data_IF_516617590310
#
_entry.id   IF_516617590310
#
_cell.length_a   1.000
_cell.length_b   1.000
_cell.length_c   1.000
_cell.angle_alpha   90.00
_cell.angle_beta   90.00
_cell.angle_gamma   90.00
#
_symmetry.space_group_name_H-M   'P 1'
#
loop_
_entity.id
_entity.type
_entity.pdbx_description
1 polymer ?
#
# COMPACT_ATOMS: atom_id res chain seq x y z
N UNK A 1 -11.98 1.68 -21.16
CA UNK A 1 -11.51 0.40 -21.52
C UNK A 1 -12.29 -1.05 -21.30
N UNK A 2 -11.82 -1.68 -21.87
CA UNK A 2 -12.58 -3.39 -21.92
C UNK A 2 -12.43 -3.94 -20.51
N UNK A 3 -13.66 -4.83 -19.86
CA UNK A 3 -13.33 -5.68 -19.42
C UNK A 3 -11.88 -6.81 -18.83
N UNK A 4 -11.76 -7.15 -20.06
CA UNK A 4 -10.60 -7.96 -20.35
C UNK A 4 -9.09 -7.29 -20.04
N UNK A 5 -8.80 -6.08 -20.24
CA UNK A 5 -8.32 -5.29 -20.33
C UNK A 5 -8.33 -4.81 -18.82
N UNK A 6 -9.06 -4.34 -17.89
CA UNK A 6 -8.77 -3.80 -16.55
C UNK A 6 -8.69 -5.37 -15.61
N UNK A 7 -9.43 -6.53 -16.02
CA UNK A 7 -8.79 -7.83 -15.23
C UNK A 7 -7.42 -7.72 -15.49
N UNK A 8 -6.60 -8.07 -16.93
CA UNK A 8 -5.46 -8.40 -17.19
C UNK A 8 -4.44 -7.23 -16.14
N UNK A 9 -4.69 -6.06 -16.05
CA UNK A 9 -4.14 -4.99 -15.00
C UNK A 9 -4.33 -5.66 -13.92
N UNK A 10 -5.59 -5.62 -13.14
CA UNK A 10 -5.18 -6.00 -11.91
C UNK A 10 -4.79 -7.51 -11.37
N UNK A 11 -4.10 -8.13 -12.11
CA UNK A 11 -3.98 -9.17 -11.99
C UNK A 11 -2.27 -9.52 -10.85
N UNK A 12 -1.20 -8.55 -11.40
CA UNK A 12 -0.45 -7.84 -10.91
C UNK A 12 -0.69 -7.93 -8.79
N UNK A 13 -1.36 -7.19 -8.91
CA UNK A 13 -2.08 -6.59 -7.81
C UNK A 13 -2.56 -8.07 -7.11
N UNK A 14 -3.23 -9.11 -7.48
CA UNK A 14 -3.97 -10.33 -7.23
C UNK A 14 -2.77 -10.90 -6.67
N UNK A 15 -1.28 -10.91 -7.40
CA UNK A 15 -0.24 -11.99 -6.83
C UNK A 15 0.17 -11.02 -5.51
N UNK A 16 0.51 -9.92 -5.57
CA UNK A 16 0.91 -9.54 -5.11
C UNK A 16 0.14 -9.17 -3.64
N UNK A 17 -1.32 -9.24 -3.59
CA UNK A 17 -1.81 -9.32 -2.62
C UNK A 17 -1.70 -11.17 -1.42
N UNK A 18 -1.87 -12.19 -2.33
CA UNK A 18 -2.16 -12.91 -2.09
C UNK A 18 -1.17 -13.53 -0.63
N UNK A 19 -2.22 -13.95 0.30
CA UNK A 19 -1.31 -14.73 1.47
C UNK A 19 -0.81 -13.37 2.31
N UNK A 20 -1.10 -12.35 2.05
CA UNK A 20 -0.70 -11.04 2.35
C UNK A 20 -2.06 -10.56 3.64
N UNK A 21 -1.52 -10.15 4.59
CA UNK A 21 -2.66 -10.37 5.89
C UNK A 21 -3.00 -8.65 6.26
N UNK A 22 -4.19 -8.32 5.72
CA UNK A 22 -5.02 -7.28 6.41
C UNK A 22 -5.72 -7.15 7.22
N UNK A 23 -5.69 -6.19 8.30
CA UNK A 23 -7.09 -5.55 8.80
C UNK A 23 -7.38 -4.65 8.84
N UNK A 24 -9.07 -4.78 8.12
CA UNK A 24 -9.51 -4.04 8.02
C UNK A 24 -10.68 -3.50 9.34
N UNK A 25 -11.21 -2.29 9.61
CA UNK A 25 -11.89 -1.49 10.20
C UNK A 25 -12.89 -1.02 9.60
N UNK A 26 -14.20 -1.92 9.94
CA UNK A 26 -15.40 -0.82 9.28
C UNK A 26 -15.79 -0.31 10.18
N UNK A 27 -15.83 1.21 9.84
CA UNK A 27 -16.57 2.37 10.75
C UNK A 27 -17.95 2.25 10.69
N UNK A 28 -18.89 2.38 11.77
CA UNK A 28 -20.45 2.96 11.77
C UNK A 28 -20.75 3.34 10.68
N UNK A 29 -20.44 4.47 10.12
CA UNK A 29 -20.50 5.18 9.08
C UNK A 29 -21.08 4.17 7.61
N UNK A 30 -20.75 3.40 7.10
CA UNK A 30 -20.75 2.20 6.45
C UNK A 30 -21.03 0.62 6.73
N UNK A 31 -22.01 0.68 7.97
CA UNK A 31 -22.78 -0.45 7.90
C UNK A 31 -24.27 -0.45 8.23
N UNK A 32 -25.04 0.47 7.22
CA UNK A 32 -26.32 0.41 6.69
C UNK A 32 -26.38 -0.94 6.06
N UNK A 33 -27.48 -0.77 5.78
CA UNK A 33 -27.64 -2.76 5.13
C UNK A 33 -27.42 -2.59 3.82
N UNK A 34 -27.77 -1.76 2.94
CA UNK A 34 -26.92 -1.85 1.70
C UNK A 34 -25.55 -1.38 1.25
N UNK A 35 -24.67 -0.57 1.97
CA UNK A 35 -23.42 -0.66 2.41
C UNK A 35 -22.59 -1.30 2.55
N UNK A 36 -22.90 -2.08 3.28
CA UNK A 36 -22.85 -3.04 4.06
C UNK A 36 -23.05 -4.11 3.40
N UNK A 37 -23.62 -4.80 2.64
CA UNK A 37 -23.75 -5.83 1.43
C UNK A 37 -23.05 -5.68 0.42
N UNK A 38 -22.57 -4.37 -0.07
CA UNK A 38 -21.48 -3.95 -1.31
C UNK A 38 -20.48 -4.55 -0.53
N UNK A 39 -19.62 -4.12 0.38
CA UNK A 39 -18.52 -4.10 1.56
C UNK A 39 -18.30 -5.51 1.91
N UNK A 40 -19.32 -6.61 2.01
CA UNK A 40 -19.58 -7.74 2.50
C UNK A 40 -18.78 -8.33 1.09
N UNK A 41 -19.30 -8.48 -0.09
CA UNK A 41 -19.15 -8.52 -1.18
C UNK A 41 -17.68 -8.12 -1.89
N UNK A 42 -17.12 -7.00 -1.96
CA UNK A 42 -15.98 -6.66 -1.91
C UNK A 42 -15.30 -7.36 -0.71
N UNK A 43 -14.84 -7.34 0.45
CA UNK A 43 -14.49 -8.52 1.10
C UNK A 43 -14.65 -9.88 1.30
N UNK A 44 -15.25 -10.71 0.15
CA UNK A 44 -15.53 -11.67 0.07
C UNK A 44 -14.69 -12.05 -1.58
N UNK A 45 -14.43 -11.44 -2.03
CA UNK A 45 -13.76 -11.34 -3.08
C UNK A 45 -12.72 -11.31 -3.05
N UNK A 46 -12.06 -10.43 -1.60
CA UNK A 46 -10.47 -10.13 -1.61
C UNK A 46 -9.96 -11.60 -1.02
N UNK A 47 -11.45 -12.38 0.26
CA UNK A 47 -11.17 -13.31 0.55
C UNK A 47 -10.28 -14.35 -0.44
N UNK A 48 -11.36 -14.77 -1.40
CA UNK A 48 -11.26 -15.58 -2.36
C UNK A 48 -10.13 -15.72 -3.67
N UNK A 49 -9.91 -14.19 -3.56
CA UNK A 49 -8.18 -14.21 -4.08
C UNK A 49 -7.26 -14.36 -3.25
N UNK A 50 -7.34 -14.67 -1.85
CA UNK A 50 -6.47 -15.68 -1.15
C UNK A 50 -5.85 -14.42 -0.06
N UNK A 51 -6.03 -13.22 0.29
CA UNK A 51 -6.22 -11.96 0.71
C UNK A 51 -6.49 -12.39 2.30
N UNK A 52 -5.85 -12.72 3.24
CA UNK A 52 -5.97 -12.56 4.88
C UNK A 52 -6.81 -11.74 5.45
N UNK A 53 -7.53 -12.03 5.75
CA UNK A 53 -8.44 -10.71 6.53
C UNK A 53 -9.15 -10.77 8.19
N UNK A 54 -8.71 -9.94 8.69
CA UNK A 54 -9.57 -9.38 10.16
C UNK A 54 -9.81 -8.05 9.98
N UNK A 55 -11.18 -8.98 10.04
CA UNK A 55 -12.21 -7.76 10.04
C UNK A 55 -12.83 -6.94 11.53
N UNK A 56 -12.55 -5.97 12.03
CA UNK A 56 -12.43 -5.08 13.18
C UNK A 56 -14.01 -4.55 12.64
N UNK A 57 -15.06 -4.32 13.14
CA UNK A 57 -16.73 -3.16 13.00
C UNK A 57 -17.00 -2.84 14.12
N UNK A 58 -17.28 -1.44 14.03
CA UNK A 58 -18.09 -0.73 14.83
C UNK A 58 -19.61 -1.13 15.05
N UNK A 59 -20.38 -0.78 15.44
CA UNK A 59 -21.72 -0.40 16.15
C UNK A 59 -22.43 1.38 15.82
N UNK A 60 -23.89 0.85 15.77
CA UNK A 60 -24.09 2.06 15.59
C UNK A 60 -24.29 3.17 16.44
N UNK A 61 -23.87 2.72 17.55
CA UNK A 61 -24.00 3.06 18.90
C UNK A 61 -22.77 4.78 19.26
N UNK A 62 -21.69 4.56 18.53
CA UNK A 62 -20.09 5.30 18.53
C UNK A 62 -20.21 6.61 17.92
N UNK A 63 -21.25 6.95 17.60
CA UNK A 63 -21.43 8.59 17.37
C UNK A 63 -20.73 9.64 17.49
N UNK A 64 -20.04 9.70 18.72
CA UNK A 64 -18.64 10.48 19.86
C UNK A 64 -18.02 9.51 20.49
N UNK A 65 -17.14 8.65 19.50
CA UNK A 65 -15.97 7.94 20.72
C UNK A 65 -14.33 8.56 19.23
N UNK A 66 -13.86 9.14 20.65
CA UNK A 66 -12.30 9.67 20.83
C UNK A 66 -11.73 10.09 22.16
N UNK A 67 -12.86 9.75 22.62
CA UNK A 67 -12.40 10.23 24.08
C UNK A 67 -11.86 8.99 25.12
N UNK A 68 -10.75 8.39 25.22
CA UNK A 68 -10.36 7.36 26.63
C UNK A 68 -10.72 8.08 27.67
N UNK A 69 -11.53 9.09 27.69
CA UNK A 69 -11.99 10.05 29.04
C UNK A 69 -13.37 10.02 29.02
N UNK A 70 -14.30 8.67 28.73
CA UNK A 70 -15.67 8.39 29.02
C UNK A 70 -15.46 7.22 29.49
N UNK A 71 -16.30 7.35 31.28
CA UNK A 71 -16.78 6.50 31.64
C UNK A 71 -17.70 5.92 30.97
N UNK A 72 -17.73 3.91 30.87
CA UNK A 72 -18.66 2.99 30.44
C UNK A 72 -19.03 2.94 31.83
N UNK A 73 -20.18 3.13 31.85
CA UNK A 73 -20.71 2.23 33.18
C UNK A 73 -21.91 0.96 32.91
N UNK A 74 -22.52 -0.21 34.07
CA UNK A 74 -22.37 -1.29 33.07
C UNK A 74 -23.94 -1.36 32.55
N UNK A 75 -24.74 -0.21 32.69
CA UNK A 75 -26.06 0.24 31.67
C UNK A 75 -25.99 -0.02 30.21
N UNK A 76 -24.39 1.16 30.01
CA UNK A 76 -23.95 1.24 28.73
C UNK A 76 -23.52 0.31 28.08
N UNK A 77 -22.65 -0.74 28.72
CA UNK A 77 -21.94 -1.35 28.05
C UNK A 77 -22.78 -2.68 27.92
N UNK A 78 -23.74 -2.97 28.82
CA UNK A 78 -24.81 -3.82 27.99
C UNK A 78 -25.50 -3.48 26.60
N UNK A 79 -26.24 -1.91 26.61
CA UNK A 79 -26.57 -1.84 25.68
C UNK A 79 -25.53 -1.33 24.47
N UNK A 80 -24.11 -1.41 24.52
CA UNK A 80 -23.18 -1.75 23.69
C UNK A 80 -23.06 -3.03 23.12
N UNK A 81 -23.07 -4.14 24.25
CA UNK A 81 -22.87 -5.05 23.83
C UNK A 81 -23.83 -5.95 22.76
N UNK A 82 -25.10 -5.64 23.54
CA UNK A 82 -26.44 -6.00 22.40
C UNK A 82 -26.36 -5.14 21.09
N UNK A 83 -25.95 -4.05 21.09
CA UNK A 83 -25.99 -3.47 19.55
C UNK A 83 -24.94 -4.25 18.36
N UNK A 84 -23.44 -4.44 18.97
CA UNK A 84 -22.20 -5.54 18.66
C UNK A 84 -22.81 -6.50 18.46
N UNK A 85 -23.49 -7.26 19.33
CA UNK A 85 -23.91 -8.63 19.35
C UNK A 85 -24.38 -8.71 18.22
N UNK A 86 -25.97 -7.71 17.67
CA UNK A 86 -26.73 -7.49 16.64
C UNK A 86 -26.03 -7.40 15.52
N UNK A 87 -24.97 -6.44 15.38
CA UNK A 87 -24.12 -6.10 14.47
C UNK A 87 -23.42 -7.56 13.45
N UNK A 88 -22.52 -7.94 14.52
CA UNK A 88 -22.08 -9.26 14.04
C UNK A 88 -22.79 -10.41 13.84
N UNK A 89 -24.22 -10.82 14.01
CA UNK A 89 -24.86 -11.65 13.36
C UNK A 89 -25.31 -10.98 12.17
N UNK A 90 -25.52 -9.55 12.02
CA UNK A 90 -26.25 -9.40 10.48
C UNK A 90 -24.67 -9.47 9.83
N UNK A 91 -23.27 -9.34 10.02
CA UNK A 91 -22.73 -9.23 8.98
C UNK A 91 -22.17 -10.76 8.62
N UNK A 92 -22.58 -11.79 9.65
CA UNK A 92 -22.51 -13.58 9.49
C UNK A 92 -23.35 -13.86 8.71
N UNK A 93 -24.53 -13.05 8.61
CA UNK A 93 -25.71 -13.42 7.94
C UNK A 93 -25.56 -13.32 6.03
N UNK A 94 -24.88 -11.89 6.41
CA UNK A 94 -24.64 -11.42 4.98
C UNK A 94 -22.91 -12.28 4.21
N UNK A 95 -22.25 -12.66 5.14
CA UNK A 95 -21.14 -13.57 4.25
C UNK A 95 -21.71 -15.34 4.08
N UNK A 96 -22.80 -15.57 4.55
CA UNK A 96 -23.77 -16.45 4.39
C UNK A 96 -24.34 -16.56 2.82
N UNK A 97 -24.34 -15.08 2.18
CA UNK A 97 -25.35 -15.00 1.44
C UNK A 97 -24.66 -15.99 -0.12
N UNK A 98 -25.47 -17.18 -0.68
CA UNK A 98 -24.55 -18.09 -1.25
C UNK A 98 -25.75 -18.19 -2.66
N UNK A 99 -26.17 -16.98 -3.25
CA UNK A 99 -27.68 -17.41 -3.75
C UNK A 99 -26.67 -17.34 -5.24
N UNK A 100 -27.26 -18.28 -6.40
CA UNK A 100 -26.94 -18.55 -7.54
C UNK A 100 -26.69 -16.96 -8.28
N UNK A 101 -26.31 -16.85 -9.40
CA UNK A 101 -25.92 -15.24 -9.70
C UNK A 101 -25.68 -14.51 -8.44
N UNK A 102 -25.30 -14.88 -7.47
CA UNK A 102 -24.44 -13.35 -6.29
C UNK A 102 -22.63 -13.53 -7.02
N UNK A 103 -22.23 -12.46 -6.87
CA UNK A 103 -20.93 -12.39 -6.58
C UNK A 103 -19.85 -13.50 -5.76
N UNK A 104 -20.89 -13.76 -4.87
CA UNK A 104 -20.49 -14.76 -3.70
C UNK A 104 -20.63 -16.39 -3.76
N UNK A 105 -21.09 -16.39 -4.65
CA UNK A 105 -21.48 -17.89 -5.46
C UNK A 105 -20.25 -19.03 -5.47
N UNK A 106 -20.39 -19.68 -4.68
CA UNK A 106 -18.86 -20.79 -4.24
C UNK A 106 -17.62 -20.47 -3.82
N UNK A 107 -17.95 -19.21 -3.49
CA UNK A 107 -16.62 -18.51 -2.29
C UNK A 107 -16.53 -19.06 -1.37
N UNK A 108 -17.79 -19.76 -0.57
CA UNK A 108 -18.31 -20.54 1.07
C UNK A 108 -16.57 -19.94 2.00
N UNK A 109 -17.23 -18.85 1.94
CA UNK A 109 -16.46 -18.34 3.05
C UNK A 109 -16.78 -18.80 4.70
N UNK A 110 -15.42 -18.67 5.42
CA UNK A 110 -15.95 -19.13 6.73
C UNK A 110 -15.36 -17.90 7.80
N UNK A 111 -16.63 -17.35 8.17
CA UNK A 111 -16.27 -16.21 9.52
C UNK A 111 -16.18 -17.20 10.59
N UNK A 112 -15.24 -16.61 11.42
CA UNK A 112 -15.02 -16.97 12.71
C UNK A 112 -14.30 -15.84 13.59
N UNK A 113 -14.95 -15.87 14.83
CA UNK A 113 -14.93 -14.92 16.13
C UNK A 113 -14.56 -15.57 17.06
N UNK A 114 -14.09 -14.83 18.19
CA UNK A 114 -14.06 -15.85 19.40
C UNK A 114 -13.12 -15.01 20.31
N UNK A 115 -12.89 -15.74 21.13
CA UNK A 115 -12.68 -14.59 23.16
C UNK A 115 -10.45 -14.67 22.18
N UNK A 116 -10.15 -14.15 21.23
CA UNK A 116 -8.38 -13.70 20.52
C UNK A 116 -8.00 -13.17 21.80
N UNK A 117 -8.70 -12.36 22.52
CA UNK A 117 -8.94 -10.74 23.31
C UNK A 117 -8.70 -11.42 24.25
N UNK A 118 -7.49 -10.89 25.41
CA UNK A 118 -7.59 -10.77 26.65
C UNK A 118 -7.41 -9.53 27.43
N UNK A 119 -8.56 -8.93 27.63
CA UNK A 119 -8.39 -7.27 28.27
C UNK A 119 -8.27 -7.39 29.83
N UNK A 120 -7.93 -6.34 30.11
CA UNK A 120 -7.76 -5.69 31.41
C UNK A 120 -8.14 -4.49 31.66
N UNK A 121 -9.19 -4.07 32.71
CA UNK A 121 -9.35 -2.79 32.98
C UNK A 121 -8.70 -1.52 32.80
N UNK A 122 -9.41 -0.42 32.60
CA UNK A 122 -8.74 0.91 31.62
C UNK A 122 -8.03 1.43 33.29
N UNK A 123 -8.99 1.37 33.99
CA UNK A 123 -8.71 1.82 35.15
C UNK A 123 -9.38 3.22 35.40
N UNK A 124 -8.26 4.07 36.41
CA UNK A 124 -8.79 5.24 36.83
C UNK A 124 -7.41 6.48 35.69
N UNK A 125 -8.01 7.17 34.86
CA UNK A 125 -7.35 7.86 34.14
C UNK A 125 -7.74 9.90 34.49
N UNK A 126 -6.66 10.73 34.78
CA UNK A 126 -6.92 11.88 34.97
C UNK A 126 -8.01 12.35 36.04
N UNK A 127 -8.02 11.26 37.30
CA UNK A 127 -9.50 11.01 38.03
C UNK A 127 -10.49 10.85 37.98
N UNK A 128 -10.91 9.97 36.75
CA UNK A 128 -11.83 8.99 36.30
C UNK A 128 -11.71 8.04 35.94
N UNK A 129 -12.45 7.52 37.18
CA UNK A 129 -12.84 6.40 36.63
C UNK A 129 -13.55 5.89 35.07
N UNK A 130 -12.39 4.74 34.45
CA UNK A 130 -13.30 4.38 33.41
C UNK A 130 -13.94 3.40 33.45
N UNK A 131 -14.61 2.62 34.38
CA UNK A 131 -15.35 1.73 34.12
C UNK A 131 -15.16 0.13 33.78
N UNK A 132 -15.80 0.24 32.62
CA UNK A 132 -15.84 -1.10 31.64
C UNK A 132 -15.03 -1.00 31.01
N UNK A 133 -14.67 0.18 30.38
CA UNK A 133 -13.47 0.77 29.52
C UNK A 133 -12.46 -0.45 30.00
N UNK A 134 -11.57 -1.34 28.93
CA UNK A 134 -10.54 -1.91 29.00
C UNK A 134 -9.61 -1.38 28.12
N UNK A 135 -8.25 -2.36 28.31
CA UNK A 135 -7.15 -2.07 27.38
C UNK A 135 -6.23 -3.40 27.07
N UNK A 136 -6.15 -3.67 26.10
CA UNK A 136 -5.39 -5.07 25.63
C UNK A 136 -4.64 -6.14 26.39
N UNK A 137 -4.55 -6.76 27.40
CA UNK A 137 -3.57 -7.29 27.94
C UNK A 137 -2.56 -8.11 27.49
N UNK A 138 -3.34 -9.38 26.56
CA UNK A 138 -2.56 -10.13 25.29
C UNK A 138 -3.78 -10.39 24.14
N UNK A 139 -3.47 -11.05 22.85
CA UNK A 139 -3.60 -11.24 22.06
C UNK A 139 -3.31 -12.72 21.72
N UNK A 140 -4.14 -13.49 21.47
CA UNK A 140 -4.16 -14.51 20.88
C UNK A 140 -3.80 -14.74 19.20
N UNK A 141 -2.39 -13.91 19.07
CA UNK A 141 -2.01 -13.81 17.49
C UNK A 141 -1.53 -15.46 16.78
N UNK A 142 -1.30 -16.43 17.60
CA UNK A 142 -1.15 -17.79 17.24
C UNK A 142 -2.78 -18.04 16.81
N UNK A 143 -3.53 -18.29 17.37
CA UNK A 143 -4.72 -18.78 17.21
C UNK A 143 -5.17 -18.18 15.39
N UNK A 144 -5.14 -16.54 16.02
CA UNK A 144 -5.27 -15.59 14.83
C UNK A 144 -5.08 -16.17 13.34
N UNK A 145 -3.55 -16.34 13.54
CA UNK A 145 -2.41 -16.71 12.58
C UNK A 145 -3.31 -18.29 11.84
N UNK A 146 -3.12 -19.25 12.67
CA UNK A 146 -3.91 -20.65 12.37
C UNK A 146 -4.98 -20.48 11.57
N UNK A 147 -6.20 -19.29 11.94
CA UNK A 147 -7.77 -19.59 11.51
C UNK A 147 -7.04 -19.10 9.62
N UNK A 148 -6.26 -17.58 9.50
CA UNK A 148 -6.09 -16.94 8.33
C UNK A 148 -4.93 -17.74 7.19
N UNK A 149 -4.15 -18.80 7.95
CA UNK A 149 -4.07 -19.40 7.24
C UNK A 149 -4.62 -20.65 6.60
N UNK A 150 -5.85 -21.28 7.42
CA UNK A 150 -6.97 -21.74 6.41
C UNK A 150 -8.17 -20.92 5.84
N UNK A 151 -7.51 -19.48 5.36
CA UNK A 151 -8.74 -18.98 4.39
C UNK A 151 -9.96 -18.41 5.11
N UNK A 152 -9.93 -18.59 7.06
CA UNK A 152 -10.80 -18.02 7.62
C UNK A 152 -10.78 -16.75 7.59
N UNK A 153 -12.30 -15.59 7.55
CA UNK A 153 -11.53 -14.56 7.66
C UNK A 153 -12.02 -14.27 9.23
N UNK A 154 -11.08 -13.48 9.82
CA UNK A 154 -11.53 -13.42 11.17
C UNK A 154 -12.34 -11.83 11.68
N UNK A 155 -13.45 -12.16 12.07
CA UNK A 155 -14.67 -11.16 12.64
C UNK A 155 -14.27 -11.01 14.13
N UNK A 156 -13.71 -9.92 14.43
CA UNK A 156 -13.73 -8.92 16.14
C UNK A 156 -14.87 -8.32 16.14
N UNK A 157 -15.06 -8.03 17.27
CA UNK A 157 -15.71 -7.05 17.84
C UNK A 157 -14.95 -6.01 18.63
N UNK A 158 -15.28 -4.86 19.03
CA UNK A 158 -14.32 -3.99 19.92
C UNK A 158 -14.63 -4.04 21.34
N UNK A 159 -14.45 -6.07 22.07
CA UNK A 159 -14.95 -6.07 22.91
C UNK A 159 -13.72 -7.23 23.48
N UNK A 160 -13.20 -7.16 24.60
CA UNK A 160 -12.34 -8.24 25.05
C UNK A 160 -12.75 -8.60 26.84
N UNK A 161 -11.75 -9.75 27.50
CA UNK A 161 -12.28 -10.75 28.46
C UNK A 161 -11.12 -10.67 29.49
N UNK A 162 -11.70 -10.40 30.91
CA UNK A 162 -10.80 -10.56 31.72
C UNK A 162 -10.58 -11.45 32.34
N UNK A 163 -9.15 -11.97 32.83
CA UNK A 163 -9.18 -13.38 33.50
C UNK A 163 -10.37 -13.42 34.66
N UNK A 164 -11.24 -12.93 35.32
CA UNK A 164 -12.85 -12.90 35.69
C UNK A 164 -13.90 -13.09 35.17
N UNK A 165 -13.45 -12.95 33.65
CA UNK A 165 -14.50 -13.43 32.62
C UNK A 165 -15.25 -11.66 32.53
N UNK A 166 -14.96 -11.01 32.99
CA UNK A 166 -15.83 -9.94 32.38
C UNK A 166 -15.70 -9.03 31.33
N UNK A 167 -16.97 -8.92 30.34
CA UNK A 167 -16.48 -8.33 29.25
C UNK A 167 -16.43 -6.84 29.64
N UNK A 168 -15.27 -6.47 28.35
CA UNK A 168 -14.82 -5.21 28.48
C UNK A 168 -14.92 -4.59 27.12
N UNK A 169 -15.33 -2.83 27.28
CA UNK A 169 -15.03 -2.50 25.76
C UNK A 169 -13.48 -1.84 25.67
N UNK A 170 -13.25 -2.22 24.42
CA UNK A 170 -12.06 -1.63 24.19
C UNK A 170 -11.95 -0.66 22.80
N UNK A 171 -11.31 0.62 22.84
CA UNK A 171 -11.65 1.18 21.70
C UNK A 171 -11.03 0.59 20.53
N UNK A 172 -12.08 0.72 19.46
CA UNK A 172 -11.31 0.43 18.30
C UNK A 172 -10.24 0.17 17.79
N UNK A 173 -9.78 1.88 18.21
CA UNK A 173 -8.07 2.25 17.11
C UNK A 173 -7.38 1.71 18.13
N UNK A 174 -7.41 1.80 19.65
CA UNK A 174 -6.18 0.78 19.88
C UNK A 174 -6.27 -0.66 20.02
N UNK A 175 -7.55 -1.21 19.66
CA UNK A 175 -7.33 -2.74 19.82
C UNK A 175 -7.14 -3.26 18.02
N UNK A 176 -7.65 -2.15 17.06
CA UNK A 176 -6.67 -2.35 15.25
C UNK A 176 -5.21 -2.43 15.53
N UNK A 177 -4.93 -1.82 16.44
CA UNK A 177 -2.80 -1.26 16.31
C UNK A 177 -2.73 -2.51 16.77
N UNK A 178 -3.15 -3.05 18.19
CA UNK A 178 -2.58 -3.71 18.53
C UNK A 178 -2.75 -5.46 17.94
N UNK A 179 -4.09 -5.85 17.34
CA UNK A 179 -3.69 -6.71 16.28
C UNK A 179 -3.53 -6.31 15.46
N UNK A 180 -3.20 -5.63 14.76
CA UNK A 180 -2.58 -5.91 13.06
C UNK A 180 -0.50 -5.82 13.40
N UNK A 181 -0.19 -4.81 14.68
CA UNK A 181 0.77 -5.19 15.03
C UNK A 181 1.49 -6.89 15.20
N UNK A 182 0.78 -7.47 16.61
CA UNK A 182 0.71 -8.88 16.98
C UNK A 182 0.70 -9.96 15.65
N UNK A 183 -0.20 -9.77 14.88
CA UNK A 183 -0.46 -10.55 13.60
C UNK A 183 0.53 -10.51 12.63
N UNK A 184 1.47 -9.22 12.56
CA UNK A 184 2.15 -8.59 11.75
C UNK A 184 1.42 -8.82 9.96
N UNK A 185 0.99 -7.56 10.37
CA UNK A 185 -0.21 -7.17 9.13
C UNK A 185 0.79 -6.55 7.94
N UNK A 186 0.53 -6.79 6.79
CA UNK A 186 1.12 -6.09 5.75
C UNK A 186 0.24 -4.73 5.56
N UNK A 187 -0.88 -4.11 5.87
CA UNK A 187 -1.94 -2.84 5.91
C UNK A 187 -3.14 -3.27 6.47
N UNK A 188 -3.24 -2.31 7.12
CA UNK A 188 -4.73 -1.58 7.87
C UNK A 188 -5.27 -0.64 6.71
N UNK A 189 -6.29 -0.89 7.01
CA UNK A 189 -7.36 -0.47 6.05
C UNK A 189 -8.68 0.07 6.67
N UNK A 190 -8.39 1.06 6.73
CA UNK A 190 -9.58 2.07 7.65
C UNK A 190 -10.64 2.30 6.41
N UNK A 191 -11.90 1.65 6.78
CA UNK A 191 -13.25 2.42 5.55
C UNK A 191 -14.46 3.02 6.55
N UNK A 192 -14.75 4.55 6.37
CA UNK A 192 -15.37 4.99 6.95
C UNK A 192 -16.13 6.30 5.76
N UNK A 193 -16.46 7.83 5.93
CA UNK A 193 -16.85 8.17 5.27
C UNK A 193 -16.00 9.86 4.74
N UNK A 194 -15.02 9.80 5.65
CA UNK A 194 -14.07 10.66 5.89
C UNK A 194 -12.96 10.87 5.48
N UNK A 195 -13.28 10.47 4.01
CA UNK A 195 -11.94 9.79 3.20
C UNK A 195 -10.67 11.36 3.54
N UNK A 196 -9.64 10.93 3.32
CA UNK A 196 -8.06 12.30 4.02
C UNK A 196 -8.04 12.67 2.39
N UNK A 197 -8.17 14.07 2.50
CA UNK A 197 -8.31 15.35 1.41
C UNK A 197 -6.77 15.68 1.41
N UNK A 198 -5.66 15.29 0.43
CA UNK A 198 -4.77 15.62 0.46
C UNK A 198 -4.33 16.85 -0.25
N UNK A 199 -3.35 17.55 -0.87
CA UNK A 199 -3.12 19.13 -1.97
C UNK A 199 -2.82 18.11 -2.68
N UNK A 200 -3.39 18.89 -3.89
CA UNK A 200 -3.25 18.28 -5.66
C UNK A 200 -2.56 16.99 -6.10
N UNK A 201 -4.36 16.13 -5.82
CA UNK A 201 -4.48 14.80 -6.33
C UNK A 201 -3.72 13.93 -5.84
N UNK A 202 -2.98 13.95 -4.84
CA UNK A 202 -1.80 12.95 -4.17
C UNK A 202 -3.17 12.05 -3.68
N UNK A 203 -2.86 10.84 -3.66
CA UNK A 203 -3.73 9.71 -3.06
C UNK A 203 -2.70 9.09 -2.19
N UNK A 204 -1.42 9.86 -1.70
CA UNK A 204 0.02 9.19 -1.22
C UNK A 204 0.63 9.76 -0.42
N UNK A 205 1.22 9.30 0.86
CA UNK A 205 1.95 10.09 1.60
C UNK A 205 3.05 9.22 2.61
N UNK A 206 3.84 10.17 2.80
CA UNK A 206 4.73 9.52 3.56
C UNK A 206 4.70 9.58 4.94
N UNK A 207 5.01 8.92 6.05
CA UNK A 207 4.80 9.80 7.35
C UNK A 207 5.18 10.81 8.31
N UNK A 208 6.07 11.40 7.05
CA UNK A 208 6.96 12.68 7.80
C UNK A 208 5.54 13.89 7.71
N UNK A 209 4.97 13.66 6.13
CA UNK A 209 3.68 15.03 5.31
C UNK A 209 2.31 14.23 6.53
N UNK A 210 2.08 13.02 6.71
CA UNK A 210 1.57 12.71 7.68
C UNK A 210 1.19 13.43 9.09
N UNK A 211 2.55 13.00 9.92
CA UNK A 211 2.78 14.09 11.21
C UNK A 211 2.31 15.41 11.07
N UNK A 212 3.23 16.31 10.09
CA UNK A 212 2.80 17.90 9.80
C UNK A 212 1.27 18.22 9.41
N UNK A 213 0.13 17.38 8.78
CA UNK A 213 -1.20 17.36 8.83
C UNK A 213 -1.69 17.46 9.84
N UNK A 214 -1.50 16.09 10.98
CA UNK A 214 -1.70 15.85 11.60
C UNK A 214 -1.55 16.74 12.97
N UNK A 215 -0.41 17.60 13.41
CA UNK A 215 0.48 18.80 14.03
C UNK A 215 -0.83 19.98 13.55
N UNK A 216 -0.95 20.23 12.54
CA UNK A 216 -2.21 21.25 11.94
C UNK A 216 -3.68 21.44 11.78
N UNK A 217 -4.02 19.78 11.75
CA UNK A 217 -5.67 19.31 11.96
C UNK A 217 -6.28 19.96 12.83
N UNK A 218 -7.12 20.42 12.90
CA UNK A 218 -8.97 20.45 13.49
C UNK A 218 -8.98 19.41 14.33
N UNK A 219 -8.67 19.14 15.49
CA UNK A 219 -9.63 18.08 16.27
C UNK A 219 -11.19 17.90 16.45
N UNK A 220 -11.69 19.01 15.91
CA UNK A 220 -13.15 19.05 15.61
C UNK A 220 -13.87 18.52 13.94
N UNK A 221 -12.76 18.39 13.59
CA UNK A 221 -13.13 17.90 11.84
C UNK A 221 -13.05 16.23 11.72
N UNK A 222 -13.97 16.24 11.09
CA UNK A 222 -14.53 14.85 10.65
C UNK A 222 -13.42 13.37 10.84
N UNK A 223 -12.28 14.26 9.87
CA UNK A 223 -11.41 13.41 9.09
C UNK A 223 -10.12 13.24 10.05
N UNK A 224 -10.02 13.66 11.65
CA UNK A 224 -9.33 14.01 12.22
C UNK A 224 -9.12 12.66 13.10
N UNK A 225 -9.87 11.59 13.53
CA UNK A 225 -10.04 10.71 13.72
C UNK A 225 -8.60 9.43 12.85
N UNK A 226 -9.25 9.49 11.67
CA UNK A 226 -8.44 8.58 10.28
C UNK A 226 -7.03 9.16 10.33
N UNK A 227 -7.09 10.56 10.41
CA UNK A 227 -5.61 10.71 10.62
C UNK A 227 -4.59 10.36 11.87
N UNK A 228 -5.26 10.63 13.01
CA UNK A 228 -4.77 9.91 14.30
C UNK A 228 -4.08 8.35 13.89
N UNK A 229 -5.59 7.84 14.06
CA UNK A 229 -5.46 6.28 13.92
C UNK A 229 -4.13 5.76 12.62
N UNK A 230 -4.13 6.69 11.46
CA UNK A 230 -3.31 6.46 10.17
C UNK A 230 -1.25 6.71 10.86
N UNK A 231 -1.55 7.62 11.66
CA UNK A 231 0.03 7.73 12.69
C UNK A 231 0.39 7.19 13.16
N UNK A 232 -0.99 6.59 14.39
CA UNK A 232 -0.98 5.53 15.48
C UNK A 232 -0.34 4.27 14.61
N UNK A 233 -0.99 3.49 13.53
CA UNK A 233 -0.46 2.78 12.62
C UNK A 233 1.02 2.32 12.09
N UNK A 234 1.15 4.17 11.46
CA UNK A 234 2.15 3.97 11.09
C UNK A 234 3.42 3.83 12.05
N UNK A 235 3.40 4.84 13.39
CA UNK A 235 4.47 4.36 13.91
C UNK A 235 4.66 3.04 15.09
N UNK A 236 3.43 1.89 14.99
CA UNK A 236 3.49 0.97 15.18
C UNK A 236 4.56 -0.33 14.40
N UNK A 237 4.69 0.74 13.14
CA UNK A 237 5.55 -0.16 12.20
C UNK A 237 4.71 -1.65 11.34
N UNK A 238 3.81 -0.87 10.97
CA UNK A 238 2.34 -1.76 10.22
C UNK A 238 3.01 -1.10 8.80
N UNK A 239 3.06 -1.41 7.67
CA UNK A 239 3.99 -0.78 6.50
C UNK A 239 2.94 0.22 5.58
N UNK A 240 1.77 -0.37 5.74
CA UNK A 240 1.28 0.43 5.11
C UNK A 240 -0.44 0.62 5.73
N UNK A 241 -0.65 2.05 5.63
CA UNK A 241 -2.30 2.24 5.72
C UNK A 241 -3.36 3.01 5.16
N UNK A 242 -4.24 2.39 4.61
CA UNK A 242 -5.49 2.99 3.45
C UNK A 242 -6.58 4.13 4.68
N UNK A 243 -6.96 4.62 4.41
CA UNK A 243 -7.92 5.25 4.20
C UNK A 243 -8.87 5.32 3.56
N UNK A 244 -10.20 4.84 3.64
CA UNK A 244 -11.17 4.70 1.91
C UNK A 244 -12.76 5.12 2.75
N UNK A 245 -12.72 6.26 1.58
CA UNK A 245 -14.47 5.98 1.05
C UNK A 245 -15.43 4.89 1.21
N UNK A 246 -15.84 4.31 2.02
CA UNK A 246 -17.05 3.24 1.94
C UNK A 246 -18.48 3.48 1.46
N UNK A 247 -18.66 5.01 1.83
CA UNK A 247 -19.82 5.43 0.54
C UNK A 247 -20.23 5.15 -0.42
N UNK A 248 -19.25 4.75 -1.30
CA UNK A 248 -18.70 4.63 -3.07
C UNK A 248 -18.41 3.00 -2.88
N UNK A 249 -19.66 2.95 -3.73
CA UNK A 249 -20.13 1.05 -3.92
C UNK A 249 -18.12 0.36 -5.04
N UNK A 250 -17.63 -0.39 -4.64
CA UNK A 250 -16.29 -0.91 -5.13
C UNK A 250 -15.21 -0.64 -4.41
N UNK A 251 -15.40 0.61 -3.88
CA UNK A 251 -13.80 1.61 -2.99
C UNK A 251 -12.68 0.77 -2.71
N UNK A 252 -13.74 -0.46 -2.04
CA UNK A 252 -12.38 -1.38 -1.11
C UNK A 252 -11.27 -2.28 -2.58
N UNK A 253 -12.49 -2.41 -3.83
CA UNK A 253 -11.45 -3.27 -4.75
C UNK A 253 -10.66 -2.23 -5.56
N UNK A 254 -11.16 -0.95 -5.80
CA UNK A 254 -10.77 -0.06 -6.30
C UNK A 254 -9.32 0.57 -5.98
N UNK A 255 -9.10 0.28 -4.25
CA UNK A 255 -8.51 0.92 -3.55
C UNK A 255 -7.37 0.00 -3.82
N UNK A 256 -7.56 -1.09 -3.74
CA UNK A 256 -6.58 -2.52 -3.57
C UNK A 256 -6.03 -2.72 -5.27
N UNK A 257 -7.24 -2.98 -6.01
CA UNK A 257 -7.15 -3.52 -7.29
C UNK A 257 -6.93 -2.43 -8.04
N UNK A 258 -6.43 -1.49 -8.55
CA UNK A 258 -6.48 -0.36 -9.38
C UNK A 258 -4.77 0.53 -9.22
N UNK A 259 -4.10 0.88 -9.85
CA UNK A 259 -2.79 1.83 -10.14
C UNK A 259 -2.88 3.03 -9.03
N UNK A 260 -3.84 3.66 -9.70
CA UNK A 260 -4.09 5.21 -8.52
C UNK A 260 -4.78 5.17 -6.88
N UNK A 261 -5.58 3.89 -6.91
CA UNK A 261 -6.41 3.86 -5.84
C UNK A 261 -7.91 5.38 -5.78
N UNK A 262 -8.36 4.91 -5.06
CA UNK A 262 -9.53 5.82 -4.84
C UNK A 262 -9.43 6.45 -3.39
N UNK A 263 -9.11 5.91 -2.45
CA UNK A 263 -8.39 6.38 -0.97
C UNK A 263 -7.16 7.33 -1.07
N UNK A 264 -6.58 6.75 0.61
CA UNK A 264 -4.93 8.22 0.82
C UNK A 264 -4.80 6.97 1.28
N UNK A 265 -3.77 6.31 0.87
CA UNK A 265 -2.30 5.40 1.19
C UNK A 265 -1.25 6.02 1.79
N UNK A 266 -1.62 5.50 3.01
CA UNK A 266 0.19 6.46 4.55
C UNK A 266 1.15 5.13 4.05
N UNK A 267 2.46 5.26 3.69
CA UNK A 267 3.48 4.51 3.77
C UNK A 267 4.61 4.38 4.33
N UNK A 268 5.05 3.82 5.29
CA UNK A 268 6.26 3.76 6.13
C UNK A 268 7.62 3.92 5.46
N UNK A 269 7.96 3.16 4.10
CA UNK A 269 8.69 3.96 4.06
C UNK A 269 8.16 4.15 2.23
N UNK A 270 9.13 4.72 1.24
CA UNK A 270 8.82 5.46 -0.18
C UNK A 270 8.05 3.71 -0.62
N UNK A 271 6.68 3.94 -0.68
CA UNK A 271 5.84 3.06 -1.63
C UNK A 271 6.29 2.20 -2.40
N UNK A 272 7.21 2.62 -3.21
CA UNK A 272 8.13 2.59 -4.10
C UNK A 272 9.53 1.92 -3.83
N UNK A 273 9.99 0.70 -4.33
CA UNK A 273 11.14 0.59 -3.97
C UNK A 273 12.10 0.83 -5.04
N UNK A 274 13.44 1.12 -4.77
CA UNK A 274 14.53 1.10 -5.97
C UNK A 274 15.58 -0.02 -5.64
N UNK A 275 15.86 -0.67 -6.54
CA UNK A 275 16.58 -1.55 -6.16
C UNK A 275 17.11 -2.40 -7.62
N UNK A 276 18.43 -2.92 -7.28
CA UNK A 276 19.13 -4.06 -8.40
C UNK A 276 18.23 -4.62 -8.97
N UNK A 277 17.84 -5.07 -10.46
CA UNK A 277 17.40 -5.88 -11.28
C UNK A 277 17.68 -7.15 -10.98
N UNK A 278 16.84 -8.11 -11.14
CA UNK A 278 16.69 -9.81 -10.64
C UNK A 278 16.07 -10.63 -11.88
N UNK A 279 16.78 -11.60 -12.21
CA UNK A 279 16.22 -12.27 -13.70
C UNK A 279 14.45 -12.32 -13.71
N UNK A 280 14.06 -12.39 -12.90
CA UNK A 280 12.43 -12.24 -12.29
C UNK A 280 11.79 -11.17 -12.99
N UNK A 281 12.65 -9.97 -12.70
CA UNK A 281 12.47 -8.75 -13.49
C UNK A 281 12.18 -8.67 -14.79
N UNK A 282 12.78 -9.55 -15.90
CA UNK A 282 13.17 -9.17 -17.15
C UNK A 282 11.79 -8.80 -18.16
N UNK A 283 11.34 -10.09 -17.27
CA UNK A 283 9.62 -9.58 -18.69
C UNK A 283 8.67 -8.50 -18.06
N UNK A 284 8.93 -7.68 -16.58
CA UNK A 284 8.28 -6.33 -16.27
C UNK A 284 9.30 -5.32 -17.15
N UNK A 285 10.23 -5.66 -17.23
CA UNK A 285 11.48 -4.61 -17.84
C UNK A 285 10.70 -4.25 -19.10
N UNK A 286 11.12 -5.76 -20.14
CA UNK A 286 10.46 -5.64 -21.27
C UNK A 286 8.92 -5.20 -21.83
N UNK A 287 8.25 -5.11 -20.54
CA UNK A 287 6.57 -4.77 -21.10
C UNK A 287 6.75 -3.50 -20.70
N UNK A 288 7.87 -2.85 -19.90
CA UNK A 288 7.80 -1.41 -19.89
C UNK A 288 8.62 -0.56 -20.82
N UNK A 289 9.47 -2.05 -21.36
CA UNK A 289 9.95 -0.75 -23.09
C UNK A 289 9.38 -0.86 -24.29
N UNK A 290 8.73 -2.09 -24.38
CA UNK A 290 8.20 -2.22 -25.38
C UNK A 290 7.21 -0.73 -26.27
N UNK A 291 6.96 -0.22 -25.40
CA UNK A 291 6.04 1.00 -26.12
C UNK A 291 6.84 1.94 -26.72
N UNK A 292 7.95 2.21 -26.02
CA UNK A 292 9.42 3.03 -25.93
C UNK A 292 9.49 2.67 -27.39
N UNK A 293 10.14 1.14 -27.62
CA UNK A 293 10.66 0.89 -28.76
C UNK A 293 9.92 0.86 -30.32
N UNK A 294 8.50 0.52 -30.08
CA UNK A 294 7.15 0.98 -31.17
C UNK A 294 7.31 1.88 -31.30
N UNK A 295 7.51 2.95 -30.70
CA UNK A 295 7.61 4.54 -31.12
C UNK A 295 9.07 5.19 -31.35
N UNK A 296 10.19 4.18 -31.43
CA UNK A 296 11.64 4.43 -31.90
C UNK A 296 12.33 5.26 -30.40
N UNK A 297 12.00 5.44 -29.47
CA UNK A 297 11.99 6.50 -28.71
C UNK A 297 13.68 5.84 -27.98
N UNK A 298 13.30 4.38 -28.01
CA UNK A 298 14.54 3.74 -27.58
C UNK A 298 14.48 2.54 -28.81
N UNK A 299 15.54 2.00 -28.12
CA UNK A 299 16.27 0.71 -29.50
C UNK A 299 15.65 -0.93 -28.81
N UNK A 300 15.16 -1.11 -29.30
CA UNK A 300 14.70 -3.00 -29.28
C UNK A 300 15.61 -3.64 -28.89
N UNK A 301 15.63 -4.24 -27.49
CA UNK A 301 16.45 -5.13 -26.88
C UNK A 301 15.84 -6.49 -27.18
N UNK A 302 17.05 -7.15 -27.37
CA UNK A 302 16.96 -8.58 -27.96
C UNK A 302 16.47 -9.82 -25.86
N UNK A 303 15.98 -10.21 -25.34
CA UNK A 303 15.40 -10.46 -24.09
C UNK A 303 16.50 -11.52 -23.73
N UNK A 304 17.09 -12.31 -23.91
CA UNK A 304 18.44 -13.21 -23.80
C UNK A 304 19.54 -12.39 -23.68
N UNK A 305 19.62 -11.21 -24.35
CA UNK A 305 20.79 -10.19 -23.87
C UNK A 305 20.49 -9.62 -22.45
N UNK A 306 19.05 -9.55 -22.29
CA UNK A 306 18.75 -9.10 -21.56
C UNK A 306 18.79 -9.53 -19.85
N UNK A 307 18.25 -10.63 -20.27
CA UNK A 307 18.76 -11.78 -19.32
C UNK A 307 19.73 -11.55 -18.72
N UNK A 308 21.10 -11.68 -19.59
CA UNK A 308 22.62 -11.90 -19.32
C UNK A 308 23.12 -10.62 -19.03
N UNK A 309 22.40 -9.32 -18.78
CA UNK A 309 23.03 -8.29 -18.55
C UNK A 309 22.06 -7.90 -17.51
N UNK A 310 21.43 -8.38 -16.78
CA UNK A 310 20.07 -8.08 -15.60
C UNK A 310 20.65 -7.53 -14.58
N UNK A 311 22.01 -7.56 -14.08
CA UNK A 311 22.83 -7.03 -13.28
C UNK A 311 23.21 -5.58 -13.38
N UNK A 312 23.06 -4.78 -14.62
CA UNK A 312 23.22 -3.56 -15.36
C UNK A 312 21.99 -2.63 -15.12
N UNK A 313 20.95 -3.42 -14.37
CA UNK A 313 19.62 -3.00 -14.60
C UNK A 313 19.37 -2.96 -12.76
N UNK A 314 18.58 -1.26 -12.62
CA UNK A 314 17.94 -0.95 -11.50
C UNK A 314 16.41 -1.00 -11.84
N UNK A 315 15.41 -1.31 -11.19
CA UNK A 315 14.13 -0.96 -11.33
C UNK A 315 13.57 -0.18 -10.44
N UNK A 316 12.73 0.67 -10.51
CA UNK A 316 11.51 0.97 -9.67
C UNK A 316 10.69 -0.14 -9.74
N UNK A 317 10.30 -0.94 -8.18
CA UNK A 317 9.14 -1.76 -8.01
C UNK A 317 7.97 -1.08 -7.22
N UNK A 318 6.86 -1.08 -7.52
CA UNK A 318 5.61 -1.14 -6.89
C UNK A 318 5.16 -2.13 -6.52
N UNK A 319 4.40 -2.91 -5.23
CA UNK A 319 3.38 -3.87 -5.44
C UNK A 319 3.99 -5.03 -5.90
N UNK A 320 5.14 -5.44 -6.23
CA UNK A 320 6.02 -6.34 -7.10
C UNK A 320 6.02 -6.14 -8.52
N UNK A 321 5.38 -4.73 -8.61
CA UNK A 321 4.94 -4.70 -10.27
C UNK A 321 6.44 -3.52 -10.94
N UNK A 322 6.95 -3.95 -11.77
CA UNK A 322 8.03 -2.92 -12.16
C UNK A 322 7.84 -1.91 -12.79
N UNK A 323 7.36 -0.56 -12.91
CA UNK A 323 7.33 0.73 -12.78
C UNK A 323 8.37 1.77 -13.64
N UNK A 324 9.46 1.28 -13.32
CA UNK A 324 10.33 2.15 -13.83
C UNK A 324 11.52 0.95 -13.67
N UNK A 325 12.72 1.49 -14.78
CA UNK A 325 13.94 1.09 -14.93
C UNK A 325 15.00 1.52 -15.51
N UNK A 326 16.58 2.06 -15.04
CA UNK A 326 17.41 2.31 -15.67
C UNK A 326 18.42 1.28 -15.62
N UNK A 327 19.79 1.68 -16.36
CA UNK A 327 20.77 0.55 -16.71
C UNK A 327 22.17 1.42 -16.27
N UNK A 328 22.96 0.80 -16.08
CA UNK A 328 24.20 1.33 -15.70
C UNK A 328 25.42 0.55 -16.48
N UNK A 329 26.17 1.26 -17.28
CA UNK A 329 27.02 0.18 -18.29
C UNK A 329 28.61 0.75 -17.88
N UNK A 330 29.26 0.62 -17.38
CA UNK A 330 31.01 0.52 -17.06
C UNK A 330 31.37 0.22 -18.45
N UNK A 331 32.28 1.47 -18.74
CA UNK A 331 32.64 1.96 -20.38
C UNK A 331 34.06 1.94 -20.12
N UNK A 332 34.57 2.61 -18.55
CA UNK A 332 36.00 2.60 -18.71
C UNK A 332 36.43 2.85 -16.97
N UNK A 333 37.34 2.21 -16.26
CA UNK A 333 37.28 2.06 -14.49
C UNK A 333 36.93 3.63 -14.08
N UNK A 334 37.07 4.70 -14.87
CA UNK A 334 35.76 6.11 -13.81
C UNK A 334 35.14 6.33 -14.86
N UNK A 335 34.24 5.69 -15.77
CA UNK A 335 33.36 6.40 -16.87
C UNK A 335 32.25 5.06 -17.25
N UNK A 336 30.59 5.69 -17.08
CA UNK A 336 29.86 4.80 -17.59
C UNK A 336 28.52 5.24 -18.35
N UNK A 337 28.26 4.67 -18.68
CA UNK A 337 27.02 4.97 -19.62
C UNK A 337 25.27 4.43 -18.60
N UNK A 338 24.95 5.69 -18.25
CA UNK A 338 23.49 5.59 -17.56
C UNK A 338 22.39 5.67 -19.45
N UNK A 339 21.78 4.45 -19.62
CA UNK A 339 21.02 3.96 -20.42
C UNK A 339 19.32 3.22 -19.68
N UNK A 340 18.82 3.14 -20.77
CA UNK A 340 16.75 3.02 -20.61
C UNK A 340 16.32 3.40 -19.42
N UNK A 341 16.60 4.78 -19.42
CA UNK A 341 16.03 5.23 -18.45
C UNK A 341 14.42 5.03 -18.82
N UNK A 342 13.30 4.66 -17.79
CA UNK A 342 11.99 4.70 -18.30
C UNK A 342 11.41 4.46 -16.75
N UNK A 343 10.10 5.37 -17.03
CA UNK A 343 8.82 4.90 -16.48
C UNK A 343 8.03 4.67 -17.28
N UNK A 344 6.89 4.41 -16.74
CA UNK A 344 5.74 3.62 -16.95
C UNK A 344 5.22 5.40 -17.48
N UNK A 345 4.31 5.69 -18.23
CA UNK A 345 3.47 6.27 -18.82
C UNK A 345 2.66 7.05 -17.51
N UNK A 346 2.00 6.44 -16.96
CA UNK A 346 0.62 6.71 -15.77
C UNK A 346 1.78 6.82 -14.28
N UNK A 347 2.71 6.68 -14.66
CA UNK A 347 3.84 7.54 -13.45
C UNK A 347 4.82 8.05 -13.68
N UNK A 348 4.77 8.74 -13.97
CA UNK A 348 5.59 9.89 -14.81
C UNK A 348 5.24 11.03 -14.20
N UNK A 349 5.83 12.03 -13.89
CA UNK A 349 6.16 13.42 -13.36
C UNK A 349 5.48 13.52 -11.47
N UNK A 350 5.67 12.36 -10.95
CA UNK A 350 6.32 11.77 -9.67
C UNK A 350 7.28 12.20 -9.24
N UNK A 351 8.53 12.91 -9.98
CA UNK A 351 9.99 12.30 -9.17
C UNK A 351 10.48 11.14 -9.18
N UNK A 352 9.99 9.75 -10.05
CA UNK A 352 10.34 8.40 -10.07
C UNK A 352 11.70 8.43 -10.79
N UNK A 353 11.64 9.40 -12.18
CA UNK A 353 12.77 9.79 -13.10
C UNK A 353 14.15 9.90 -11.88
N UNK A 354 14.00 10.99 -11.41
CA UNK A 354 14.90 11.87 -10.62
C UNK A 354 15.50 10.52 -9.07
N UNK A 355 14.49 9.71 -9.13
CA UNK A 355 14.93 8.84 -8.16
C UNK A 355 15.45 7.48 -8.76
N UNK A 356 15.40 7.35 -9.93
CA UNK A 356 16.19 6.19 -10.47
C UNK A 356 17.48 6.71 -10.85
N UNK A 357 17.90 7.99 -11.17
CA UNK A 357 18.83 8.83 -11.65
C UNK A 357 19.57 8.47 -10.59
N UNK A 358 18.72 9.07 -8.92
CA UNK A 358 20.03 9.47 -8.27
C UNK A 358 20.29 7.77 -7.42
N UNK A 359 19.72 6.80 -7.36
CA UNK A 359 20.14 5.14 -7.40
C UNK A 359 21.04 4.86 -8.14
N UNK A 360 21.20 5.35 -9.60
CA UNK A 360 22.00 4.99 -10.10
C UNK A 360 23.78 5.96 -10.23
N UNK A 361 23.09 7.48 -10.33
CA UNK A 361 24.09 8.05 -9.43
C UNK A 361 25.14 7.68 -8.08
N UNK A 362 24.39 7.11 -7.01
CA UNK A 362 25.05 6.60 -5.63
C UNK A 362 25.49 5.23 -6.12
N UNK A 363 24.93 4.27 -6.70
CA UNK A 363 25.76 3.10 -7.28
C UNK A 363 26.93 3.40 -8.31
N UNK A 364 27.13 4.53 -8.74
CA UNK A 364 28.08 4.87 -9.87
C UNK A 364 29.60 5.53 -8.81
N UNK A 365 28.74 6.01 -7.59
CA UNK A 365 29.85 7.10 -6.75
C UNK A 365 30.89 5.62 -6.02
N UNK A 366 30.15 4.45 -5.90
CA UNK A 366 30.81 3.46 -5.26
C UNK A 366 31.13 2.71 -6.04
N UNK A 367 31.22 2.76 -7.23
CA UNK A 367 31.98 2.19 -8.81
C UNK A 367 33.35 3.14 -8.67
N UNK A 368 33.16 4.13 -8.18
CA UNK A 368 34.64 5.05 -8.12
C UNK A 368 34.26 5.89 -10.01
N UNK A 369 33.13 5.55 -10.40
CA UNK A 369 33.14 6.79 -11.54
C UNK A 369 32.71 7.77 -11.43
N UNK A 370 33.40 8.54 -12.31
CA UNK A 370 33.48 10.26 -12.53
C UNK A 370 32.49 10.57 -13.32
N UNK A 371 32.86 9.97 -14.24
CA UNK A 371 31.88 10.28 -15.91
C UNK A 371 30.81 9.37 -15.89
N UNK A 372 29.43 10.32 -15.76
CA UNK A 372 28.34 9.33 -16.25
C UNK A 372 27.86 9.61 -17.60
N UNK A 373 28.03 9.30 -18.49
CA UNK A 373 27.10 9.81 -19.94
C UNK A 373 25.92 9.21 -20.01
N UNK A 374 25.24 10.01 -21.14
CA UNK A 374 24.34 9.34 -21.21
C UNK A 374 23.93 9.75 -23.02
N UNK A 375 23.41 8.81 -23.62
CA UNK A 375 22.83 9.24 -25.18
C UNK A 375 21.10 9.26 -25.37
N UNK A 376 20.50 10.77 -26.04
CA UNK A 376 19.05 10.78 -25.96
C UNK A 376 18.70 11.05 -27.04
N UNK A 377 17.53 10.88 -27.72
CA UNK A 377 17.25 11.51 -29.30
C UNK A 377 16.15 12.31 -28.69
N UNK A 378 15.30 11.88 -27.70
CA UNK A 378 14.03 12.91 -27.90
C UNK A 378 13.75 14.19 -26.00
N UNK A 379 14.89 13.34 -25.06
CA UNK A 379 14.45 13.70 -23.87
C UNK A 379 16.09 14.29 -23.23
N UNK A 380 16.43 15.38 -23.96
CA UNK A 380 17.63 16.13 -23.54
C UNK A 380 17.15 17.49 -22.49
N UNK A 381 16.53 17.96 -22.29
CA UNK A 381 15.83 19.05 -21.40
C UNK A 381 15.96 18.05 -20.35
N UNK A 382 15.66 17.12 -20.06
CA UNK A 382 15.14 16.50 -18.69
C UNK A 382 16.69 16.28 -17.91
N UNK A 383 17.57 15.85 -19.07
CA UNK A 383 18.62 15.51 -18.20
C UNK A 383 19.92 16.65 -18.26
N UNK A 384 19.52 18.13 -18.72
CA UNK A 384 20.68 19.57 -18.53
C UNK A 384 20.29 19.97 -17.58
N UNK A 385 18.76 19.44 -17.26
CA UNK A 385 18.23 19.90 -15.95
C UNK A 385 18.73 19.78 -14.69
N UNK A 386 19.26 18.36 -14.83
CA UNK A 386 19.85 17.26 -14.01
C UNK A 386 21.60 17.80 -13.99
N UNK A 387 21.96 18.44 -14.79
CA UNK A 387 23.49 18.68 -14.45
C UNK A 387 24.34 18.36 -15.86
N UNK A 388 23.31 17.48 -16.82
CA UNK A 388 24.25 17.10 -17.81
C UNK A 388 24.52 18.17 -19.09
N UNK A 389 25.88 18.30 -19.63
CA UNK A 389 26.62 18.72 -20.51
C UNK A 389 26.23 18.18 -21.77
N UNK A 390 26.24 18.25 -22.79
CA UNK A 390 26.34 18.42 -24.21
C UNK A 390 27.94 18.46 -24.42
N UNK A 391 28.53 16.96 -25.34
CA UNK A 391 29.32 16.20 -25.64
C UNK A 391 29.67 15.91 -26.91
N UNK A 392 30.67 15.83 -27.53
CA UNK A 392 30.77 15.15 -28.68
C UNK A 392 30.77 13.75 -28.12
N UNK A 393 31.02 12.88 -29.87
CA UNK A 393 30.83 11.56 -29.80
C UNK A 393 32.74 11.28 -29.36
N UNK A 394 33.47 12.40 -30.08
CA UNK A 394 35.05 12.27 -29.54
C UNK A 394 35.52 12.09 -28.15
N UNK A 395 34.28 12.50 -27.06
CA UNK A 395 34.83 12.37 -25.67
C UNK A 395 34.17 11.37 -25.16
N UNK A 396 33.58 10.21 -25.72
CA UNK A 396 33.29 9.05 -25.16
C UNK A 396 34.59 8.03 -25.55
N UNK A 397 34.60 6.96 -24.88
CA UNK A 397 35.41 5.83 -24.78
C UNK A 397 35.91 5.25 -25.82
N UNK A 398 36.95 4.71 -27.28
CA UNK A 398 36.96 4.32 -28.36
C UNK A 398 36.24 3.53 -28.73
N UNK A 399 36.09 2.14 -27.14
CA UNK A 399 35.07 1.40 -27.52
C UNK A 399 33.80 1.42 -27.56
N UNK A 400 33.15 2.77 -27.18
CA UNK A 400 31.85 3.26 -27.16
C UNK A 400 31.30 3.66 -28.50
N UNK A 401 32.42 4.97 -28.77
CA UNK A 401 32.79 5.11 -30.13
C UNK A 401 32.40 4.31 -31.36
N UNK A 402 33.20 3.45 -31.26
CA UNK A 402 33.05 2.28 -32.40
C UNK A 402 31.20 1.90 -32.53
N UNK A 403 31.11 1.80 -31.25
CA UNK A 403 29.12 1.19 -31.30
C UNK A 403 28.35 2.31 -31.51
N UNK A 404 28.66 3.55 -31.30
CA UNK A 404 28.04 4.55 -31.61
C UNK A 404 27.12 4.41 -33.31
N UNK A 405 25.81 4.42 -32.76
CA UNK A 405 25.03 4.48 -33.90
C UNK A 405 24.49 5.90 -34.59
N UNK A 406 25.06 6.00 -35.96
CA UNK A 406 25.45 7.25 -36.62
C UNK A 406 23.78 7.36 -37.53
N UNK A 407 22.86 6.72 -37.50
CA UNK A 407 21.59 6.41 -38.15
C UNK A 407 20.52 7.06 -37.03
N UNK A 408 20.89 6.61 -35.28
CA UNK A 408 19.83 7.45 -34.89
C UNK A 408 20.70 8.63 -34.34
N UNK A 409 21.54 8.79 -34.78
CA UNK A 409 22.09 10.26 -34.40
C UNK A 409 21.48 11.41 -32.82
N UNK A 410 22.22 10.04 -31.95
CA UNK A 410 21.71 10.85 -30.55
C UNK A 410 22.72 11.56 -29.95
N UNK A 411 22.01 12.54 -29.44
CA UNK A 411 23.01 13.26 -28.55
C UNK A 411 23.65 13.34 -27.32
N UNK A 412 24.87 13.24 -27.37
CA UNK A 412 25.69 12.57 -26.17
C UNK A 412 26.12 13.76 -24.81
N UNK A 413 25.61 12.91 -23.53
CA UNK A 413 25.67 13.81 -23.02
C UNK A 413 26.33 13.41 -21.35
N UNK A 414 26.92 14.35 -20.81
CA UNK A 414 27.97 13.65 -19.71
C UNK A 414 27.71 14.92 -18.53
N UNK A 415 27.56 14.12 -17.46
CA UNK A 415 27.28 14.55 -16.25
C UNK A 415 29.08 13.96 -15.29
N UNK A 416 29.13 14.78 -14.45
CA UNK A 416 30.62 14.82 -13.38
C UNK A 416 29.49 14.36 -12.18
N UNK A 417 30.22 12.88 -12.05
CA UNK A 417 29.74 12.71 -10.60
C UNK A 417 30.72 13.11 -9.20
N UNK A 418 30.06 13.62 -8.66
CA UNK A 418 30.92 14.19 -7.39
C UNK A 418 30.93 13.48 -6.26
#
# INVERSE_FOLDING_TARGET
MDFVSHFRNSAPYIHAYRGKTSVIWLRDQVLDNERLTSIISDLTLLNSLGLRLVVLFDADCFATRLNDKEAIDETSLDTLVAAIGRRRYVIEALFSQGLANSPMHGARIRVVGGNFVMARPAGVFNGIDLKAQGRVRRIDHLAIREHLDKQHLVLMPPLGYSITGDILYLPPEQLLIEIAKQIGADKVIIVGDNPLSLSDNQKEMGVPALEQILSQADPSTPAYLELQVAALVSRAGIPRCHVIDGTADGSLLAELFTRDGVGTLIALDQYDTFRQARIEDVQGILALLRPLEEQNILVRRDPEKLENEINHFYVNERDGMIIGCAAIYKLSDDQAELACVTVHSDYQKKGRGDALLSAIEKQARKENIKNLFVLTTQTEHWFVERGFRLVSVQDLPETRQKLYNIQRNSKIYMKLIR
#
